data_IF_644895026268
#
_entry.id   IF_644895026268
#
_cell.length_a   1.000
_cell.length_b   1.000
_cell.length_c   1.000
_cell.angle_alpha   90.00
_cell.angle_beta   90.00
_cell.angle_gamma   90.00
#
_symmetry.space_group_name_H-M   'P 1'
#
loop_
_entity.id
_entity.type
_entity.pdbx_description
1 polymer ?
#
# COMPACT_ATOMS: atom_id res chain seq x y z
N UNK A 1 -65.56 -23.44 -32.17
CA UNK A 1 -66.68 -22.52 -31.08
C UNK A 1 -67.56 -23.49 -30.43
N UNK A 2 -67.27 -23.55 -28.99
CA UNK A 2 -68.63 -23.33 -28.10
C UNK A 2 -68.06 -23.07 -26.53
N UNK A 3 -69.05 -22.08 -26.27
CA UNK A 3 -68.44 -21.52 -25.27
C UNK A 3 -68.45 -22.30 -23.94
N UNK A 4 -68.18 -22.19 -22.77
CA UNK A 4 -67.91 -22.66 -22.00
C UNK A 4 -68.55 -21.85 -20.70
N UNK A 5 -69.66 -22.07 -20.34
CA UNK A 5 -70.22 -21.20 -19.23
C UNK A 5 -69.90 -21.73 -17.40
N UNK A 6 -69.99 -20.44 -16.96
CA UNK A 6 -69.50 -20.16 -15.40
C UNK A 6 -71.01 -21.34 -14.85
N UNK A 7 -70.41 -22.30 -14.59
CA UNK A 7 -70.96 -22.78 -13.04
C UNK A 7 -70.83 -24.09 -12.61
N UNK A 8 -69.49 -24.68 -11.98
CA UNK A 8 -69.30 -25.49 -11.40
C UNK A 8 -67.94 -25.51 -10.52
N UNK A 9 -68.38 -24.45 -9.16
CA UNK A 9 -67.37 -24.59 -8.31
C UNK A 9 -68.45 -25.21 -7.56
N UNK A 10 -67.37 -25.99 -6.54
CA UNK A 10 -67.67 -26.75 -4.72
C UNK A 10 -67.46 -28.27 -4.73
N UNK A 11 -66.85 -28.02 -3.25
CA UNK A 11 -66.41 -29.40 -3.30
C UNK A 11 -65.40 -30.13 -3.24
N UNK A 12 -63.36 -30.07 -2.26
CA UNK A 12 -62.14 -30.23 -2.39
C UNK A 12 -61.92 -29.36 -1.23
N UNK A 13 -62.53 -30.24 0.05
CA UNK A 13 -61.75 -29.79 1.54
C UNK A 13 -60.77 -30.63 1.30
N UNK A 14 -59.07 -29.73 1.29
CA UNK A 14 -57.98 -30.33 1.66
C UNK A 14 -57.39 -29.84 3.01
N UNK A 15 -57.27 -30.65 3.85
CA UNK A 15 -56.99 -30.38 5.09
C UNK A 15 -55.27 -29.49 4.26
N UNK A 16 -55.06 -28.39 4.89
CA UNK A 16 -54.07 -27.21 5.06
C UNK A 16 -53.06 -27.70 6.66
N UNK A 17 -51.84 -28.69 6.26
CA UNK A 17 -51.10 -28.83 7.54
C UNK A 17 -50.90 -27.49 7.97
N UNK A 18 -50.93 -26.74 8.85
CA UNK A 18 -50.04 -25.79 9.92
C UNK A 18 -49.02 -26.05 9.83
N UNK A 19 -48.10 -25.75 8.91
CA UNK A 19 -46.36 -25.61 9.59
C UNK A 19 -46.43 -24.02 10.33
N UNK A 20 -45.16 -24.37 10.90
CA UNK A 20 -44.75 -23.89 12.21
C UNK A 20 -43.84 -22.50 11.51
N UNK A 21 -44.39 -21.60 11.06
CA UNK A 21 -43.46 -20.68 10.32
C UNK A 21 -42.69 -20.23 11.72
N UNK A 22 -41.79 -20.46 12.30
CA UNK A 22 -40.74 -19.90 13.32
C UNK A 22 -39.03 -19.57 12.20
N UNK A 23 -39.62 -19.04 10.62
CA UNK A 23 -38.70 -18.45 10.43
C UNK A 23 -38.62 -17.19 11.12
N UNK A 24 -37.90 -16.47 12.34
CA UNK A 24 -37.28 -15.56 12.59
C UNK A 24 -36.51 -14.76 11.62
N UNK A 25 -36.97 -13.50 10.41
CA UNK A 25 -36.23 -12.79 10.16
C UNK A 25 -34.83 -12.58 10.70
N UNK A 26 -34.60 -13.06 10.15
CA UNK A 26 -32.36 -12.49 10.67
C UNK A 26 -32.56 -10.56 9.96
N UNK A 27 -33.02 -10.20 10.91
CA UNK A 27 -32.87 -8.17 10.97
C UNK A 27 -31.61 -8.27 10.17
N UNK A 28 -31.39 -8.18 8.66
CA UNK A 28 -29.83 -7.41 8.38
C UNK A 28 -29.89 -6.28 9.22
N UNK A 29 -29.46 -6.07 10.69
CA UNK A 29 -28.97 -5.07 11.22
C UNK A 29 -27.97 -4.66 10.53
N UNK A 30 -27.84 -3.14 9.70
CA UNK A 30 -26.85 -2.03 9.13
C UNK A 30 -25.79 -2.32 10.68
N UNK A 31 -24.99 -2.21 9.93
CA UNK A 31 -23.92 -1.88 11.10
C UNK A 31 -23.93 -0.56 11.58
N UNK A 32 -23.74 -0.68 13.11
CA UNK A 32 -24.14 0.71 13.50
C UNK A 32 -22.95 1.44 13.10
N UNK A 33 -22.38 1.11 12.90
CA UNK A 33 -20.85 2.35 12.69
C UNK A 33 -20.33 1.51 11.31
N UNK A 34 -20.61 2.55 10.24
CA UNK A 34 -19.51 2.12 9.03
C UNK A 34 -18.42 3.15 8.73
N UNK A 35 -17.38 2.21 8.62
CA UNK A 35 -15.98 3.37 8.03
C UNK A 35 -15.19 3.05 6.62
N UNK A 36 -14.70 3.73 6.35
CA UNK A 36 -13.85 3.71 4.83
C UNK A 36 -12.32 3.35 5.35
N UNK A 37 -12.33 2.25 4.34
CA UNK A 37 -10.53 2.10 4.13
C UNK A 37 -10.13 2.14 2.62
N UNK A 38 -9.46 3.46 2.44
CA UNK A 38 -9.17 3.41 0.84
C UNK A 38 -7.52 3.37 0.33
N UNK A 39 -7.45 3.41 -0.57
CA UNK A 39 -6.29 2.63 -1.01
C UNK A 39 -5.98 3.29 -2.55
N UNK A 40 -4.60 3.17 -2.88
CA UNK A 40 -4.44 3.68 -4.41
C UNK A 40 -4.11 2.00 -5.21
N UNK A 41 -4.00 1.43 -4.68
CA UNK A 41 -3.73 -0.08 -5.32
C UNK A 41 -4.84 -0.44 -6.12
N UNK A 42 -4.77 -0.97 -7.13
CA UNK A 42 -5.82 -2.23 -7.82
C UNK A 42 -6.17 -3.43 -6.74
N UNK A 43 -7.13 -3.52 -6.94
CA UNK A 43 -8.34 -4.55 -6.02
C UNK A 43 -8.03 -5.76 -6.06
N UNK A 44 -7.37 -6.37 -7.10
CA UNK A 44 -6.50 -7.84 -6.90
C UNK A 44 -5.18 -7.26 -6.54
N UNK A 45 -4.33 -6.33 -5.82
CA UNK A 45 -3.89 -6.24 -4.75
C UNK A 45 -3.57 -6.77 -3.54
N UNK A 46 -2.91 -7.61 -3.22
CA UNK A 46 -2.69 -8.51 -1.78
C UNK A 46 -2.99 -7.08 -0.58
N UNK A 47 -2.85 -6.27 -0.61
CA UNK A 47 -3.07 -5.39 0.32
C UNK A 47 -4.83 -5.53 0.72
N UNK A 48 -5.72 -5.03 -0.59
CA UNK A 48 -6.78 -5.07 -0.46
C UNK A 48 -7.87 -5.98 -0.57
N UNK A 49 -7.20 -7.48 -1.03
CA UNK A 49 -7.33 -8.68 -0.59
C UNK A 49 -7.62 -9.04 1.02
N UNK A 50 -6.44 -8.56 1.89
CA UNK A 50 -6.38 -9.07 2.97
C UNK A 50 -7.05 -7.65 4.10
N UNK A 51 -7.00 -6.58 3.55
CA UNK A 51 -8.23 -5.47 3.87
C UNK A 51 -9.94 -5.94 4.16
N UNK A 52 -9.88 -6.21 2.98
CA UNK A 52 -11.27 -7.71 2.95
C UNK A 52 -11.88 -8.38 3.71
N UNK A 53 -10.42 -9.44 3.82
CA UNK A 53 -10.96 -10.61 4.79
C UNK A 53 -10.73 -10.27 6.25
N UNK A 54 -9.78 -8.65 6.62
CA UNK A 54 -9.80 -8.35 8.29
C UNK A 54 -10.85 -7.81 8.15
N UNK A 55 -11.81 -6.55 7.17
CA UNK A 55 -12.94 -6.36 7.28
C UNK A 55 -14.11 -6.91 7.82
N UNK A 56 -14.02 -8.14 7.06
CA UNK A 56 -14.78 -9.40 7.35
C UNK A 56 -14.89 -10.00 9.05
N UNK A 57 -13.63 -10.19 8.89
CA UNK A 57 -13.28 -10.87 10.48
C UNK A 57 -13.78 -9.68 11.47
N UNK A 58 -13.43 -8.64 11.41
CA UNK A 58 -13.84 -7.09 12.24
C UNK A 58 -15.48 -7.17 12.88
N UNK A 59 -16.57 -7.55 11.17
CA UNK A 59 -17.65 -7.37 11.20
C UNK A 59 -18.36 -8.51 12.32
N UNK A 60 -17.84 -9.94 11.89
CA UNK A 60 -18.31 -11.00 13.02
C UNK A 60 -17.38 -10.86 14.14
N UNK A 61 -16.32 -10.64 14.54
CA UNK A 61 -15.55 -10.54 15.88
C UNK A 61 -16.67 -9.51 16.70
N UNK A 62 -16.92 -8.13 16.05
CA UNK A 62 -17.73 -7.11 16.58
C UNK A 62 -19.40 -7.49 16.58
N UNK A 63 -19.86 -8.68 16.48
CA UNK A 63 -21.44 -9.28 16.15
C UNK A 63 -22.18 -8.52 15.30
N UNK A 64 -21.65 -7.77 14.01
CA UNK A 64 -22.27 -6.85 13.36
C UNK A 64 -22.10 -5.69 13.25
N UNK A 65 -21.50 -5.25 14.36
CA UNK A 65 -21.27 -3.64 15.30
C UNK A 65 -20.72 -2.28 14.40
N UNK A 66 -19.90 -3.16 13.89
CA UNK A 66 -18.56 -2.51 13.10
C UNK A 66 -18.56 -2.95 11.94
N UNK A 67 -18.86 -2.50 10.66
CA UNK A 67 -18.25 -2.97 9.31
C UNK A 67 -17.10 -1.23 8.47
N UNK A 68 -16.14 -1.93 7.96
CA UNK A 68 -15.30 -1.64 7.22
C UNK A 68 -15.33 -1.87 5.70
N UNK A 69 -15.23 -0.50 4.68
CA UNK A 69 -15.56 -0.61 3.24
C UNK A 69 -14.51 -0.30 2.45
N UNK A 70 -13.73 -0.99 2.03
CA UNK A 70 -12.73 -0.81 1.14
C UNK A 70 -13.00 -0.60 -0.21
N UNK A 71 -11.98 0.91 -0.06
CA UNK A 71 -12.08 1.39 -1.66
C UNK A 71 -10.96 1.35 -2.27
N UNK A 72 -10.73 0.37 -3.35
CA UNK A 72 -9.29 0.36 -4.12
C UNK A 72 -9.47 1.60 -5.08
N UNK A 73 -8.38 1.85 -5.91
CA UNK A 73 -7.64 2.12 -7.03
C UNK A 73 -8.20 3.14 -7.16
N UNK A 74 -7.75 4.28 -5.89
CA UNK A 74 -8.10 5.48 -5.64
C UNK A 74 -9.48 6.31 -5.79
N UNK A 75 -10.53 5.52 -5.54
CA UNK A 75 -11.68 5.39 -5.88
C UNK A 75 -12.11 6.72 -4.65
N UNK A 76 -11.43 6.93 -3.76
CA UNK A 76 -11.14 8.32 -2.47
C UNK A 76 -10.84 9.42 -3.18
N UNK A 77 -10.18 9.06 -4.49
CA UNK A 77 -8.76 10.02 -4.67
C UNK A 77 -7.81 9.58 -4.96
N UNK A 78 -6.60 10.41 -5.17
CA UNK A 78 -5.05 10.09 -5.16
C UNK A 78 -4.79 9.99 -3.54
N UNK A 79 -3.49 9.57 -3.29
CA UNK A 79 -2.56 9.72 -2.10
C UNK A 79 -2.73 11.02 -1.23
N UNK A 80 -2.71 12.02 -1.94
CA UNK A 80 -2.92 13.80 -1.65
C UNK A 80 -4.00 13.76 -0.93
N UNK A 81 -4.91 13.50 -1.26
CA UNK A 81 -6.34 13.74 -1.16
C UNK A 81 -6.89 13.10 -0.13
N UNK A 82 -6.69 11.05 -0.40
CA UNK A 82 -6.77 10.53 0.94
C UNK A 82 -6.67 11.01 2.14
N UNK A 83 -4.53 11.10 2.28
CA UNK A 83 -4.46 11.64 3.27
C UNK A 83 -5.04 12.96 3.83
N UNK A 84 -5.45 13.88 3.19
CA UNK A 84 -6.48 15.22 3.46
C UNK A 84 -7.45 14.92 4.51
N UNK A 85 -7.95 13.84 3.46
CA UNK A 85 -9.14 13.08 4.18
C UNK A 85 -9.30 12.40 5.15
N UNK A 86 -7.77 11.73 5.64
CA UNK A 86 -8.02 11.22 6.51
C UNK A 86 -7.27 12.11 7.80
N UNK A 87 -7.11 13.37 7.67
CA UNK A 87 -6.97 14.30 8.75
C UNK A 87 -7.65 15.22 9.13
N UNK A 88 -8.37 15.09 8.01
CA UNK A 88 -10.29 15.78 8.55
C UNK A 88 -10.87 14.90 9.55
N UNK A 89 -10.88 13.52 8.83
CA UNK A 89 -11.89 12.41 9.98
C UNK A 89 -12.95 11.93 8.79
N UNK A 90 -12.30 12.48 7.81
CA UNK A 90 -13.48 11.90 6.62
C UNK A 90 -13.58 10.85 5.90
N UNK A 91 -12.01 10.20 5.64
CA UNK A 91 -11.39 8.84 5.80
C UNK A 91 -11.24 8.26 6.88
N UNK A 92 -11.98 7.00 7.55
CA UNK A 92 -11.40 6.24 8.50
C UNK A 92 -9.76 5.99 8.92
N UNK A 93 -10.08 5.49 7.05
CA UNK A 93 -8.72 3.99 7.24
C UNK A 93 -7.42 4.62 5.97
N UNK A 94 -6.50 5.06 5.97
CA UNK A 94 -5.76 4.52 4.87
C UNK A 94 -4.55 4.10 5.24
N UNK A 95 -3.80 2.96 4.72
CA UNK A 95 -2.49 2.38 3.87
C UNK A 95 -2.07 3.16 3.71
N UNK A 96 -0.91 4.34 4.07
CA UNK A 96 -0.05 5.37 3.67
C UNK A 96 1.17 4.83 3.62
N UNK A 97 2.23 5.12 2.63
CA UNK A 97 3.19 4.88 2.62
C UNK A 97 4.17 6.53 3.53
N UNK A 98 5.01 5.76 4.37
CA UNK A 98 5.58 7.07 5.36
C UNK A 98 6.52 8.03 4.59
N UNK A 99 7.17 7.15 3.14
CA UNK A 99 7.79 7.80 2.24
C UNK A 99 7.57 8.63 0.99
N UNK A 100 5.82 8.05 1.04
CA UNK A 100 5.03 9.01 -0.43
C UNK A 100 4.64 10.25 0.44
N UNK A 101 3.48 10.38 0.55
CA UNK A 101 2.35 12.09 0.98
C UNK A 101 2.92 11.85 2.06
N UNK A 102 2.95 10.94 3.28
CA UNK A 102 3.29 11.35 4.38
C UNK A 102 4.74 11.94 5.09
N UNK A 103 5.25 11.74 4.03
CA UNK A 103 6.65 12.45 4.56
C UNK A 103 7.00 14.02 4.37
N UNK A 104 5.49 14.32 3.74
CA UNK A 104 5.38 15.78 3.80
C UNK A 104 4.63 16.40 4.76
N UNK A 105 3.74 15.89 5.37
CA UNK A 105 3.49 15.97 6.91
C UNK A 105 4.14 15.41 8.19
N UNK A 106 4.68 14.52 7.97
CA UNK A 106 5.92 14.09 9.15
C UNK A 106 6.89 13.53 8.49
N UNK A 107 8.52 14.47 7.89
CA UNK A 107 9.16 13.92 7.27
C UNK A 107 9.87 12.44 8.13
N UNK A 108 10.33 12.49 9.41
CA UNK A 108 11.37 11.54 9.81
C UNK A 108 9.96 10.06 9.34
N UNK A 109 9.28 10.30 8.68
CA UNK A 109 8.31 8.93 8.05
C UNK A 109 8.97 8.32 7.90
N UNK A 110 9.94 8.79 6.13
CA UNK A 110 10.45 8.56 5.10
C UNK A 110 11.74 7.84 5.20
N UNK A 111 12.27 7.91 6.57
CA UNK A 111 13.84 7.35 6.94
C UNK A 111 13.92 6.09 6.62
N UNK A 112 12.83 4.83 6.89
CA UNK A 112 13.26 3.56 6.43
C UNK A 112 13.49 3.66 4.79
N UNK A 113 13.19 4.50 3.65
CA UNK A 113 13.08 4.78 2.14
C UNK A 113 14.47 4.86 2.39
N UNK A 114 15.66 5.44 2.98
CA UNK A 114 16.58 5.70 2.70
C UNK A 114 17.30 4.83 1.31
N UNK A 115 18.21 5.31 0.46
CA UNK A 115 18.24 4.53 -0.76
C UNK A 115 19.38 3.26 -0.25
N UNK A 116 18.99 2.18 -0.99
CA UNK A 116 20.08 1.09 -0.69
C UNK A 116 20.62 1.01 1.05
N UNK A 117 19.59 1.01 1.56
CA UNK A 117 20.00 1.05 3.08
C UNK A 117 19.81 -0.54 3.76
N UNK A 118 18.54 -1.36 3.13
CA UNK A 118 18.18 -2.52 3.61
C UNK A 118 18.63 -3.42 2.88
N UNK A 119 19.12 -5.30 3.41
CA UNK A 119 19.62 -6.13 2.39
C UNK A 119 18.51 -7.32 2.60
N UNK A 120 17.19 -7.14 3.19
CA UNK A 120 16.08 -8.20 3.39
C UNK A 120 14.86 -7.64 3.90
N UNK A 121 13.90 -8.02 3.37
CA UNK A 121 12.44 -7.69 3.89
C UNK A 121 12.55 -8.22 5.58
N UNK A 122 12.91 -9.18 5.70
CA UNK A 122 13.05 -9.22 7.47
C UNK A 122 13.73 -8.65 8.36
N UNK A 123 15.06 -8.12 7.70
CA UNK A 123 15.59 -6.61 8.55
C UNK A 123 14.68 -5.51 8.53
N UNK A 124 13.92 -5.63 7.58
CA UNK A 124 12.85 -4.24 7.66
C UNK A 124 11.96 -4.48 8.33
N UNK A 125 11.02 -5.73 8.52
CA UNK A 125 9.96 -5.86 9.06
C UNK A 125 10.39 -6.17 10.15
N UNK A 126 11.71 -6.68 11.00
CA UNK A 126 11.90 -6.67 12.50
C UNK A 126 12.41 -5.11 13.08
N UNK A 127 12.80 -4.70 12.16
CA UNK A 127 13.14 -2.87 12.59
C UNK A 127 11.84 -1.93 12.94
N UNK A 128 10.78 -1.97 11.72
CA UNK A 128 9.75 -1.55 11.51
C UNK A 128 8.70 -2.05 12.27
N UNK A 129 8.42 -3.43 12.87
CA UNK A 129 7.56 -3.80 13.95
C UNK A 129 8.23 -3.46 15.33
N UNK A 130 10.01 -3.48 15.20
CA UNK A 130 10.21 -3.49 16.29
C UNK A 130 10.56 -1.83 16.82
N UNK A 131 11.57 -1.12 17.08
CA UNK A 131 12.08 0.20 17.99
C UNK A 131 11.95 0.96 16.67
N UNK A 132 12.57 0.62 15.80
CA UNK A 132 12.19 1.77 14.53
C UNK A 132 11.39 2.45 14.68
N UNK A 133 10.02 1.49 13.88
CA UNK A 133 8.70 1.58 13.73
C UNK A 133 8.01 2.60 14.95
N UNK A 134 8.30 1.82 16.39
CA UNK A 134 8.06 2.57 17.39
C UNK A 134 8.02 4.04 17.93
N UNK A 135 9.66 4.02 17.24
CA UNK A 135 9.83 5.59 17.59
C UNK A 135 9.65 6.32 16.04
N UNK A 136 9.16 5.79 14.68
CA UNK A 136 8.51 6.81 14.24
C UNK A 136 7.22 6.82 14.48
N UNK A 137 6.37 5.85 14.92
CA UNK A 137 4.91 5.92 15.05
C UNK A 137 4.52 6.56 15.92
N UNK A 138 5.66 7.35 16.96
CA UNK A 138 5.72 8.31 18.52
C UNK A 138 5.40 9.20 17.73
N UNK A 139 5.83 9.90 16.62
CA UNK A 139 5.74 11.22 15.61
C UNK A 139 4.12 11.35 15.26
N UNK A 140 3.12 10.56 14.90
CA UNK A 140 1.81 10.38 14.09
C UNK A 140 1.10 11.02 15.03
N UNK A 141 0.72 10.80 16.45
CA UNK A 141 -0.01 11.78 16.93
C UNK A 141 0.21 13.31 17.31
N UNK A 142 1.45 13.94 16.59
CA UNK A 142 1.64 15.28 16.77
C UNK A 142 0.97 15.81 15.85
N UNK A 143 0.53 15.15 14.86
CA UNK A 143 0.15 15.50 13.67
C UNK A 143 -1.77 15.14 12.93
N UNK A 144 -2.29 14.45 14.87
CA UNK A 144 -3.42 13.68 14.35
C UNK A 144 -3.77 12.66 14.32
N UNK A 145 -2.42 11.51 14.33
CA UNK A 145 -3.02 10.61 13.20
C UNK A 145 -2.30 9.31 14.32
N UNK A 146 -3.15 8.34 14.12
CA UNK A 146 -2.55 6.75 14.77
C UNK A 146 -2.07 5.82 13.22
N UNK A 147 -1.11 5.45 14.11
CA UNK A 147 -0.79 3.97 12.84
C UNK A 147 -1.17 2.37 13.72
N UNK A 148 -1.30 1.62 12.87
CA UNK A 148 -1.29 0.45 13.54
C UNK A 148 0.05 -0.28 13.55
N UNK A 149 0.46 -1.53 14.49
CA UNK A 149 1.76 -1.97 15.14
C UNK A 149 2.58 -2.66 13.83
N UNK A 150 2.18 -3.24 12.97
CA UNK A 150 2.40 -4.23 12.04
C UNK A 150 2.46 -3.40 10.53
N UNK A 151 3.53 -2.98 10.61
CA UNK A 151 4.01 -2.75 9.15
C UNK A 151 3.43 -3.99 8.04
N UNK A 152 2.51 -2.96 6.93
CA UNK A 152 2.22 -3.74 5.31
C UNK A 152 3.37 -3.68 4.79
N UNK A 153 3.74 -5.06 3.98
CA UNK A 153 4.90 -5.03 2.85
C UNK A 153 4.66 -4.62 1.29
N UNK A 154 5.44 -3.63 1.35
CA UNK A 154 5.27 -3.56 -0.41
C UNK A 154 6.14 -3.94 -0.93
N UNK A 155 7.53 -4.54 -0.78
CA UNK A 155 8.48 -4.94 -0.96
C UNK A 155 9.62 -3.86 -1.20
N UNK A 156 11.13 -4.76 -1.97
CA UNK A 156 11.96 -3.79 -2.68
C UNK A 156 11.47 -3.31 -4.00
N UNK A 157 12.38 -2.17 -4.63
CA UNK A 157 11.48 -1.21 -5.47
C UNK A 157 12.28 -2.01 -6.53
N UNK A 158 12.25 -2.07 -7.62
CA UNK A 158 12.73 -1.92 -9.36
C UNK A 158 12.86 -1.07 -10.46
N UNK A 159 13.79 -0.21 -10.79
CA UNK A 159 13.30 0.55 -12.16
C UNK A 159 12.93 -0.33 -12.99
N UNK A 160 11.46 0.54 -13.90
CA UNK A 160 11.49 -0.09 -15.38
C UNK A 160 11.55 1.16 -15.97
N UNK A 161 11.89 1.02 -17.27
CA UNK A 161 12.04 2.08 -18.37
C UNK A 161 12.28 1.24 -19.86
N UNK A 162 11.56 2.38 -20.33
CA UNK A 162 11.58 1.91 -21.91
C UNK A 162 12.81 2.18 -22.94
N UNK A 163 13.43 2.84 -22.64
CA UNK A 163 15.02 3.01 -23.48
C UNK A 163 16.05 2.32 -23.34
N UNK A 164 16.35 1.84 -22.07
CA UNK A 164 17.95 0.99 -21.96
C UNK A 164 17.91 0.05 -20.77
N UNK A 165 18.48 -0.65 -20.27
CA UNK A 165 18.94 -1.38 -19.21
C UNK A 165 19.74 -0.20 -18.08
N UNK A 166 19.69 -0.52 -17.53
CA UNK A 166 20.29 0.22 -15.93
C UNK A 166 21.05 -0.77 -15.14
N UNK A 167 22.52 -0.86 -15.24
CA UNK A 167 23.66 -1.32 -15.00
C UNK A 167 24.53 -0.86 -13.79
N UNK A 168 24.48 0.29 -13.85
CA UNK A 168 25.03 1.65 -13.32
C UNK A 168 24.56 2.61 -13.20
N UNK A 169 25.03 3.86 -12.28
CA UNK A 169 24.19 4.74 -12.05
C UNK A 169 24.40 6.02 -13.21
N UNK A 170 25.12 5.75 -14.22
CA UNK A 170 25.34 6.07 -15.25
C UNK A 170 24.18 6.38 -16.73
N UNK A 171 23.68 5.17 -16.32
CA UNK A 171 22.89 4.54 -17.04
C UNK A 171 21.35 5.34 -16.98
N UNK A 172 21.26 6.09 -15.89
CA UNK A 172 20.33 6.78 -15.34
C UNK A 172 20.17 8.13 -15.86
N UNK A 173 21.27 9.06 -16.45
CA UNK A 173 20.91 9.78 -16.59
C UNK A 173 20.49 10.36 -18.15
N UNK A 174 19.93 11.31 -18.21
CA UNK A 174 18.87 11.80 -19.00
C UNK A 174 17.89 11.34 -19.09
N UNK A 175 17.27 10.45 -18.18
CA UNK A 175 16.26 9.51 -18.13
C UNK A 175 15.18 10.66 -17.12
N UNK A 176 13.93 10.45 -17.81
CA UNK A 176 12.81 11.27 -16.69
C UNK A 176 11.87 9.81 -16.21
N UNK A 177 12.54 10.35 -14.80
CA UNK A 177 12.07 9.13 -14.04
C UNK A 177 10.70 9.68 -13.16
N UNK A 178 9.45 8.68 -13.48
CA UNK A 178 8.26 9.06 -12.52
C UNK A 178 8.96 8.53 -10.95
N UNK A 179 8.57 9.39 -10.48
CA UNK A 179 8.99 8.98 -8.85
C UNK A 179 7.96 9.40 -8.11
N UNK A 180 6.87 8.80 -6.76
CA UNK A 180 6.06 9.07 -6.30
C UNK A 180 6.42 10.57 -5.67
N UNK A 181 5.07 11.04 -4.85
CA UNK A 181 5.16 12.13 -4.32
C UNK A 181 6.16 12.69 -3.02
N UNK A 182 6.79 12.52 -3.27
CA UNK A 182 7.99 12.36 -1.81
C UNK A 182 9.45 12.96 -2.30
N UNK A 183 9.79 13.82 -0.89
CA UNK A 183 10.91 14.97 -1.23
C UNK A 183 12.17 13.41 -1.17
N UNK A 184 12.48 12.45 -0.54
CA UNK A 184 13.43 11.65 -0.27
C UNK A 184 13.50 10.97 -1.65
N UNK A 185 12.65 10.44 -2.22
CA UNK A 185 12.47 10.06 -3.61
C UNK A 185 13.17 10.77 -5.01
N UNK A 186 12.56 11.83 -4.92
CA UNK A 186 12.80 12.39 -6.00
C UNK A 186 14.37 13.68 -5.93
N UNK A 187 14.87 13.06 -4.68
CA UNK A 187 16.32 13.56 -4.01
C UNK A 187 17.26 12.18 -4.02
N UNK A 188 16.56 11.35 -4.44
CA UNK A 188 17.43 9.52 -4.11
C UNK A 188 17.70 9.77 -6.05
N UNK A 189 16.95 9.98 -7.03
CA UNK A 189 17.04 9.77 -8.38
C UNK A 189 17.68 10.91 -8.74
N UNK A 190 17.50 12.22 -8.43
CA UNK A 190 18.82 13.64 -8.56
C UNK A 190 20.28 12.76 -8.27
N UNK A 191 20.63 12.69 -7.39
CA UNK A 191 22.16 12.05 -6.69
C UNK A 191 22.03 11.07 -7.35
N UNK A 192 21.37 9.95 -8.27
CA UNK A 192 22.19 8.55 -8.90
C UNK A 192 21.88 9.83 -10.24
N UNK A 193 21.69 10.84 -10.58
CA UNK A 193 21.83 11.44 -12.30
C UNK A 193 20.61 11.35 -12.86
N UNK A 194 19.15 10.96 -12.31
CA UNK A 194 17.91 11.15 -13.12
C UNK A 194 17.66 12.07 -13.11
N UNK A 195 16.34 12.17 -14.05
CA UNK A 195 15.33 13.58 -14.13
C UNK A 195 14.11 13.14 -13.60
N UNK A 196 13.95 13.60 -12.03
CA UNK A 196 12.66 12.51 -11.38
C UNK A 196 11.41 13.98 -11.70
N UNK A 197 10.67 13.36 -11.76
CA UNK A 197 9.54 13.65 -12.04
C UNK A 197 8.20 13.63 -10.84
N UNK A 198 8.10 14.12 -9.95
CA UNK A 198 7.14 13.66 -8.83
C UNK A 198 5.53 13.85 -9.65
N UNK A 199 5.13 12.42 -10.15
CA UNK A 199 4.09 12.01 -9.98
C UNK A 199 2.80 11.04 -9.55
N UNK A 200 1.83 11.36 -9.72
CA UNK A 200 0.89 10.30 -8.02
C UNK A 200 0.79 9.05 -8.97
N UNK A 201 0.50 8.21 -8.34
CA UNK A 201 0.04 6.92 -9.03
C UNK A 201 -0.83 6.40 -9.87
N UNK A 202 -1.78 7.77 -9.56
CA UNK A 202 -2.93 7.15 -10.49
C UNK A 202 -2.62 7.30 -11.75
N UNK A 203 -1.51 8.44 -11.98
CA UNK A 203 -1.51 8.86 -13.44
C UNK A 203 0.17 8.46 -14.07
N UNK A 204 0.45 7.08 -13.55
CA UNK A 204 1.77 6.57 -13.85
C UNK A 204 1.49 5.85 -14.97
N UNK A 205 0.77 5.35 -15.10
CA UNK A 205 0.11 4.55 -16.74
C UNK A 205 0.21 5.27 -17.42
N UNK A 206 -0.47 6.12 -17.72
CA UNK A 206 -0.77 7.63 -18.57
C UNK A 206 0.74 8.25 -18.68
N UNK A 207 1.32 8.89 -18.18
CA UNK A 207 2.32 9.38 -17.91
C UNK A 207 3.72 8.29 -18.92
N UNK A 208 3.50 7.07 -18.59
CA UNK A 208 4.60 6.39 -19.61
C UNK A 208 4.19 5.90 -20.46
N UNK A 209 2.49 6.01 -20.84
CA UNK A 209 1.81 5.85 -22.41
C UNK A 209 2.26 6.93 -23.41
N UNK A 210 1.93 8.12 -22.31
CA UNK A 210 2.19 9.21 -23.44
C UNK A 210 3.79 9.78 -23.28
N UNK A 211 4.44 9.26 -23.04
CA UNK A 211 5.96 9.26 -22.95
C UNK A 211 6.61 10.62 -22.14
N UNK A 212 5.79 11.29 -20.98
CA UNK A 212 6.03 12.26 -20.23
C UNK A 212 6.46 11.85 -19.48
N UNK A 213 7.44 10.99 -19.09
CA UNK A 213 8.48 9.73 -18.42
C UNK A 213 8.68 8.85 -19.51
N UNK A 214 9.85 8.29 -19.34
CA UNK A 214 10.20 7.29 -19.83
C UNK A 214 10.51 6.26 -18.55
N UNK A 215 10.81 6.08 -17.48
CA UNK A 215 10.35 4.86 -16.76
C UNK A 215 9.75 5.26 -15.47
N UNK A 216 9.55 4.42 -14.62
CA UNK A 216 9.58 4.52 -13.00
C UNK A 216 9.96 3.41 -12.32
N UNK A 217 9.49 3.67 -11.01
CA UNK A 217 10.36 2.57 -9.91
C UNK A 217 8.91 1.70 -9.21
N UNK A 218 8.74 0.57 -9.50
CA UNK A 218 7.73 0.06 -7.87
C UNK A 218 8.18 -1.49 -7.87
N UNK A 219 7.39 -2.06 -6.80
CA UNK A 219 7.92 -3.30 -6.66
C UNK A 219 6.83 -4.39 -8.13
N UNK A 220 7.73 -5.26 -7.69
CA UNK A 220 7.46 -6.47 -9.07
C UNK A 220 5.65 -6.65 -9.34
N UNK A 221 5.52 -6.74 -8.03
CA UNK A 221 3.79 -7.01 -7.27
C UNK A 221 2.98 -5.94 -8.33
N UNK A 222 3.57 -4.72 -8.13
CA UNK A 222 2.78 -3.50 -8.12
C UNK A 222 2.59 -3.00 -9.68
N UNK A 223 4.01 -3.54 -10.58
CA UNK A 223 4.42 -3.38 -11.90
C UNK A 223 3.66 -5.10 -12.56
N UNK A 224 3.28 -5.71 -12.26
CA UNK A 224 2.12 -6.88 -12.76
C UNK A 224 0.85 -6.36 -12.63
N UNK A 225 0.25 -5.65 -11.08
CA UNK A 225 -1.01 -6.05 -11.44
C UNK A 225 -1.62 -4.72 -11.70
N UNK A 226 -0.57 -3.24 -11.81
CA UNK A 226 -1.16 -2.18 -12.62
C UNK A 226 -1.10 -2.65 -13.89
N UNK A 227 -0.06 -3.15 -14.56
CA UNK A 227 -0.24 -3.65 -16.29
C UNK A 227 0.81 -2.63 -16.31
N UNK A 228 1.99 -2.01 -15.55
CA UNK A 228 2.89 -1.06 -16.02
C UNK A 228 4.00 -2.05 -17.00
N UNK A 229 4.28 -3.05 -17.21
CA UNK A 229 4.89 -4.08 -18.28
C UNK A 229 4.29 -3.81 -19.36
N UNK A 230 2.53 -2.87 -19.67
CA UNK A 230 2.71 -2.80 -21.14
C UNK A 230 3.02 -1.80 -21.60
N UNK A 231 3.50 -0.92 -20.91
CA UNK A 231 4.16 0.70 -21.51
C UNK A 231 5.60 1.05 -20.91
N UNK A 232 6.61 -0.37 -20.71
CA UNK A 232 7.84 -0.33 -20.42
C UNK A 232 8.16 -1.37 -21.30
N UNK A 233 10.02 -1.56 -21.02
CA UNK A 233 10.36 -2.52 -21.99
C UNK A 233 11.21 -3.27 -20.99
N UNK A 234 12.29 -2.32 -20.01
CA UNK A 234 13.62 -3.08 -19.78
C UNK A 234 13.08 -3.02 -17.98
N UNK A 235 13.11 -3.99 -17.31
CA UNK A 235 13.17 -3.65 -15.56
C UNK A 235 14.35 -4.67 -15.14
N UNK A 236 15.50 -3.41 -13.94
CA UNK A 236 16.07 -3.44 -13.89
C UNK A 236 15.95 -3.98 -12.35
N UNK A 237 16.85 -5.25 -11.42
CA UNK A 237 16.75 -5.65 -10.38
C UNK A 237 17.39 -4.99 -9.43
N UNK A 238 17.16 -3.46 -9.12
CA UNK A 238 18.05 -2.29 -8.75
C UNK A 238 17.70 -2.43 -6.73
N UNK A 239 16.62 -2.59 -6.22
CA UNK A 239 16.07 -3.22 -5.01
C UNK A 239 16.87 -1.84 -4.40
N UNK A 240 16.54 -0.66 -4.94
CA UNK A 240 17.60 0.48 -4.69
C UNK A 240 16.48 1.24 -3.25
N UNK A 241 15.14 0.56 -3.29
CA UNK A 241 14.51 1.34 -1.86
C UNK A 241 13.59 0.35 -1.31
N UNK A 242 13.51 0.03 -0.06
CA UNK A 242 11.81 -0.78 0.24
C UNK A 242 11.09 0.17 0.44
N UNK A 243 9.86 -0.56 0.35
CA UNK A 243 8.42 0.64 0.77
C UNK A 243 7.50 -0.18 1.57
N UNK A 244 6.86 -0.24 2.10
CA UNK A 244 5.33 -0.27 2.58
C UNK A 244 4.73 0.89 3.24
N UNK A 245 3.70 0.55 3.84
CA UNK A 245 1.85 0.84 4.14
C UNK A 245 1.96 1.11 5.62
N UNK A 246 1.68 2.15 6.76
CA UNK A 246 0.88 1.93 7.98
C UNK A 246 -0.63 2.20 7.38
N UNK A 247 -1.12 1.31 8.12
CA UNK A 247 -2.62 1.34 8.63
C UNK A 247 -3.15 2.51 9.53
N UNK A 248 -3.63 3.80 8.61
CA UNK A 248 -3.41 4.92 9.61
C UNK A 248 -4.85 5.58 9.93
N UNK A 249 -4.81 5.65 11.24
CA UNK A 249 -6.45 6.54 11.41
C UNK A 249 -6.39 8.17 12.15
N UNK A 250 -7.31 8.73 11.96
CA UNK A 250 -7.46 9.94 12.63
C UNK A 250 -7.46 9.80 13.90
N UNK A 251 -6.92 10.50 14.90
CA UNK A 251 -7.05 10.12 16.44
C UNK A 251 -8.23 10.04 16.88
N UNK A 252 -8.87 11.59 16.39
CA UNK A 252 -10.76 11.70 16.96
C UNK A 252 -11.43 10.76 16.24
N UNK A 253 -11.22 10.11 15.26
CA UNK A 253 -12.26 9.08 14.56
C UNK A 253 -11.80 7.87 15.52
N UNK A 254 -10.30 7.55 15.70
CA UNK A 254 -10.13 6.20 17.09
C UNK A 254 -10.78 6.43 18.16
N UNK A 255 -10.94 7.87 18.88
CA UNK A 255 -11.69 7.62 19.95
C UNK A 255 -13.12 7.33 19.83
N UNK A 256 -13.31 7.68 19.05
CA UNK A 256 -15.08 7.83 18.91
C UNK A 256 -15.36 5.85 18.45
N UNK A 257 -14.56 5.49 18.21
CA UNK A 257 -14.93 3.73 17.54
C UNK A 257 -15.22 3.61 19.27
N UNK A 258 -16.30 2.22 19.25
CA UNK A 258 -16.54 1.47 20.37
C UNK A 258 -15.04 1.20 20.87
N UNK A 259 -14.46 1.45 22.31
CA UNK A 259 -13.79 0.66 23.48
C UNK A 259 -13.47 -0.46 23.24
N UNK A 260 -14.87 -1.69 22.77
CA UNK A 260 -14.54 -2.86 22.92
C UNK A 260 -14.25 -3.14 21.27
N UNK A 261 -14.41 -2.82 20.09
CA UNK A 261 -14.21 -2.44 19.03
C UNK A 261 -12.54 -2.57 18.59
N UNK A 262 -11.90 -1.04 19.35
CA UNK A 262 -10.65 -0.91 18.93
C UNK A 262 -9.50 -1.94 18.58
N UNK A 263 -9.49 -3.12 20.01
CA UNK A 263 -8.48 -4.36 20.07
C UNK A 263 -9.10 -4.46 18.91
N UNK A 264 -10.19 -4.87 18.55
CA UNK A 264 -10.19 -6.04 17.54
C UNK A 264 -10.24 -5.56 16.22
N UNK A 265 -10.12 -4.21 15.82
CA UNK A 265 -9.59 -3.84 14.44
C UNK A 265 -8.18 -3.83 15.16
N UNK A 266 -7.59 -3.26 15.40
CA UNK A 266 -6.00 -3.26 15.18
C UNK A 266 -5.47 -4.59 14.97
N UNK A 267 -5.63 -5.67 16.08
CA UNK A 267 -5.77 -7.07 16.11
C UNK A 267 -5.76 -7.81 14.17
N UNK A 268 -6.85 -7.37 13.92
CA UNK A 268 -7.46 -7.66 12.41
C UNK A 268 -6.58 -6.99 11.35
N UNK A 269 -5.79 -5.51 11.80
CA UNK A 269 -5.50 -5.30 10.48
C UNK A 269 -4.00 -5.68 10.98
N UNK A 270 -3.46 -5.62 12.00
CA UNK A 270 -1.88 -5.94 11.82
C UNK A 270 -2.13 -7.67 11.76
N UNK A 271 -2.68 -8.61 11.81
CA UNK A 271 -2.60 -9.57 11.25
C UNK A 271 -3.13 -9.70 9.70
N UNK A 272 -3.66 -8.76 9.42
CA UNK A 272 -4.06 -8.89 7.70
C UNK A 272 -2.58 -8.27 7.02
N UNK A 273 -1.85 -7.52 7.83
CA UNK A 273 -0.24 -7.28 7.59
C UNK A 273 0.53 -8.16 7.21
N UNK A 274 0.72 -9.46 8.44
CA UNK A 274 1.26 -10.32 8.42
C UNK A 274 0.96 -11.29 7.26
N UNK A 275 -0.65 -11.42 6.62
CA UNK A 275 -0.75 -12.31 5.87
C UNK A 275 -0.38 -12.13 4.55
N UNK A 276 -0.24 -10.55 4.11
CA UNK A 276 -0.11 -9.58 3.56
C UNK A 276 1.56 -10.10 3.10
N UNK A 277 2.56 -10.09 3.81
CA UNK A 277 3.83 -10.49 3.58
C UNK A 277 3.84 -11.68 3.16
N UNK A 278 3.44 -12.54 3.86
CA UNK A 278 3.16 -14.36 3.40
C UNK A 278 3.28 -14.29 1.52
N UNK A 279 1.76 -13.48 1.10
CA UNK A 279 1.47 -13.45 -0.05
C UNK A 279 2.47 -12.54 -1.07
N UNK A 280 3.37 -11.44 -0.61
CA UNK A 280 4.05 -10.78 -1.19
C UNK A 280 5.41 -11.79 -1.44
N UNK A 281 5.75 -12.72 -0.59
CA UNK A 281 6.98 -13.72 -0.46
C UNK A 281 6.67 -14.90 -1.77
N UNK A 282 5.36 -15.18 -1.56
CA UNK A 282 4.88 -15.92 -2.50
C UNK A 282 5.11 -15.69 -4.54
N UNK A 283 4.12 -14.40 -3.93
CA UNK A 283 4.16 -13.45 -5.67
C UNK A 283 5.71 -13.16 -6.33
N UNK A 284 6.94 -12.30 -4.89
CA UNK A 284 8.11 -12.79 -5.71
C UNK A 284 8.75 -13.44 -6.39
N UNK A 285 8.46 -14.97 -6.29
CA UNK A 285 8.87 -16.11 -6.69
C UNK A 285 8.69 -16.56 -7.63
N UNK A 286 7.67 -16.27 -8.60
CA UNK A 286 7.18 -16.26 -9.71
C UNK A 286 7.34 -14.96 -10.99
N UNK A 287 6.84 -13.67 -10.21
CA UNK A 287 6.67 -12.88 -10.77
C UNK A 287 7.50 -12.04 -11.74
N UNK A 288 9.07 -12.24 -11.07
CA UNK A 288 10.11 -12.06 -12.55
C UNK A 288 9.59 -12.91 -13.74
N UNK A 289 9.89 -14.06 -13.98
CA UNK A 289 9.55 -15.20 -14.73
C UNK A 289 8.42 -14.26 -15.68
N UNK A 290 7.05 -14.56 -14.80
CA UNK A 290 5.99 -14.02 -15.50
C UNK A 290 6.06 -12.58 -16.15
N UNK A 291 6.43 -11.95 -15.67
CA UNK A 291 7.06 -10.38 -16.16
C UNK A 291 7.45 -10.48 -17.54
N UNK A 292 8.56 -11.66 -17.46
CA UNK A 292 9.58 -11.31 -18.56
C UNK A 292 8.67 -12.63 -19.91
N UNK A 293 7.68 -13.35 -19.37
CA UNK A 293 7.17 -13.82 -20.49
C UNK A 293 5.99 -13.21 -20.99
N UNK A 294 5.79 -11.86 -20.33
CA UNK A 294 5.10 -10.48 -20.57
C UNK A 294 5.87 -9.61 -21.78
N UNK A 295 6.94 -10.07 -21.80
CA UNK A 295 7.87 -8.92 -22.97
C UNK A 295 9.13 -8.15 -22.08
N UNK A 296 8.83 -7.93 -20.65
CA UNK A 296 9.62 -7.29 -20.09
C UNK A 296 11.18 -8.13 -19.84
N UNK A 297 12.52 -7.31 -20.28
CA UNK A 297 13.47 -7.24 -20.29
C UNK A 297 14.25 -7.03 -19.03
N UNK A 298 14.81 -8.15 -18.47
CA UNK A 298 15.35 -8.20 -17.17
C UNK A 298 16.76 -8.16 -17.00
N UNK A 299 17.61 -7.33 -16.33
CA UNK A 299 18.49 -7.49 -15.83
C UNK A 299 19.15 -7.30 -14.28
N UNK A 300 20.24 -7.34 -13.88
CA UNK A 300 20.71 -7.38 -12.60
C UNK A 300 22.24 -6.27 -12.45
N UNK A 301 21.23 -5.26 -11.98
CA UNK A 301 22.78 -4.25 -12.04
C UNK A 301 23.83 -4.27 -10.88
N UNK A 302 25.15 -3.99 -10.61
CA UNK A 302 26.04 -3.71 -9.43
C UNK A 302 25.26 -2.77 -8.64
N UNK A 303 24.86 -3.14 -7.68
CA UNK A 303 24.41 -2.20 -6.82
C UNK A 303 25.48 -1.71 -5.90
N UNK A 304 26.16 -2.36 -5.77
CA UNK A 304 27.71 -1.20 -5.43
C UNK A 304 27.99 0.22 -5.44
N UNK A 305 27.75 -0.03 -7.18
CA UNK A 305 27.97 1.45 -7.61
C UNK A 305 27.41 2.41 -7.59
N UNK A 306 25.94 1.81 -7.15
CA UNK A 306 24.81 2.78 -6.92
C UNK A 306 25.12 3.35 -5.77
N UNK A 307 25.22 2.43 -4.86
CA UNK A 307 25.69 3.25 -3.57
C UNK A 307 26.50 3.95 -2.91
N UNK A 308 28.11 3.71 -3.65
CA UNK A 308 28.87 4.68 -4.25
C UNK A 308 28.65 6.21 -4.34
N UNK A 309 27.94 6.02 -5.36
CA UNK A 309 27.71 7.31 -6.29
C UNK A 309 26.83 7.83 -5.21
N UNK A 310 26.09 7.57 -4.68
CA UNK A 310 25.38 7.79 -3.71
C UNK A 310 25.63 8.82 -1.99
N UNK A 311 27.01 8.11 -1.88
CA UNK A 311 28.14 8.33 -0.88
C UNK A 311 28.84 9.36 -1.42
N UNK A 312 29.46 9.53 -2.50
CA UNK A 312 30.17 10.34 -3.53
C UNK A 312 29.11 11.97 -3.64
N UNK A 313 28.21 11.99 -4.01
CA UNK A 313 27.46 12.70 -4.39
C UNK A 313 26.48 13.60 -2.88
N UNK A 314 26.79 12.62 -1.71
CA UNK A 314 25.91 13.78 -0.41
C UNK A 314 24.88 12.95 0.01
N UNK A 315 24.69 11.90 -0.72
CA UNK A 315 22.72 12.45 -0.34
C UNK A 315 22.40 11.17 0.84
N UNK A 316 23.64 10.48 1.82
CA UNK A 316 23.59 10.03 3.07
C UNK A 316 24.04 11.21 4.37
N UNK A 317 24.83 12.25 3.98
CA UNK A 317 24.94 13.34 4.49
C UNK A 317 23.55 14.41 4.31
N UNK A 318 22.70 14.42 3.58
CA UNK A 318 21.71 15.52 3.42
C UNK A 318 20.76 14.99 4.39
N UNK A 319 21.03 13.72 4.30
CA UNK A 319 19.50 12.86 4.93
C UNK A 319 20.22 12.62 6.34
N UNK A 320 20.87 12.44 6.57
CA UNK A 320 21.25 12.50 8.15
C UNK A 320 21.57 13.84 8.99
N UNK A 321 21.45 14.75 8.07
CA UNK A 321 20.92 16.21 8.40
C UNK A 321 19.75 16.62 8.71
N UNK A 322 18.99 16.14 7.90
CA UNK A 322 17.17 16.45 7.80
C UNK A 322 16.55 15.42 9.00
N UNK A 323 17.04 14.23 9.21
CA UNK A 323 16.41 13.31 10.07
C UNK A 323 16.93 13.74 11.41
N UNK A 324 18.73 14.28 11.75
CA UNK A 324 19.03 14.27 12.37
C UNK A 324 19.99 13.18 13.46
N UNK A 325 20.67 13.48 14.59
CA UNK A 325 21.71 12.40 14.60
C UNK A 325 21.19 10.98 15.36
N UNK A 326 20.40 11.33 16.45
CA UNK A 326 19.70 10.41 16.90
C UNK A 326 18.57 9.48 16.14
N UNK A 327 17.89 9.99 15.45
CA UNK A 327 17.15 9.04 14.07
C UNK A 327 18.08 8.34 13.48
N UNK A 328 19.12 8.92 13.04
CA UNK A 328 19.83 8.54 11.47
C UNK A 328 20.83 7.47 12.49
N UNK A 329 21.26 7.36 13.68
CA UNK A 329 22.13 6.19 14.55
C UNK A 329 20.85 5.15 14.64
N UNK A 330 19.40 5.34 14.90
CA UNK A 330 19.08 4.05 15.07
C UNK A 330 18.25 3.45 13.81
N UNK A 331 18.46 4.23 12.57
CA UNK A 331 18.63 3.76 11.28
C UNK A 331 19.67 2.52 11.01
N UNK A 332 21.16 3.06 11.58
CA UNK A 332 21.98 2.60 11.21
C UNK A 332 22.51 1.28 11.90
N UNK A 333 21.40 1.00 13.18
CA UNK A 333 21.65 0.11 14.40
C UNK A 333 21.09 -1.30 13.50
N UNK A 334 20.08 -0.92 12.64
CA UNK A 334 19.54 -2.10 11.69
C UNK A 334 20.19 -2.40 10.56
N UNK A 335 20.48 -0.80 9.84
CA UNK A 335 20.85 -0.83 8.19
C UNK A 335 22.55 -1.20 7.83
N UNK A 336 23.42 -1.13 9.28
CA UNK A 336 24.64 -0.98 9.42
C UNK A 336 25.07 0.82 8.93
N UNK A 337 26.29 0.88 8.75
CA UNK A 337 26.75 2.55 8.24
C UNK A 337 26.44 2.53 7.11
N UNK A 338 26.24 3.93 6.57
CA UNK A 338 25.10 4.58 5.66
C UNK A 338 25.87 5.56 4.54
N UNK A 339 27.42 5.87 5.62
CA UNK A 339 28.15 6.69 4.57
C UNK A 339 29.26 7.29 5.76
#
# INVERSE_FOLDING_TARGET
MPQFTRRQALLGSAAWAAVPASMLPISAHAAEFTYKFGTNVPAAHPLNVRAVEAAERILKETNGQVAINVFPNNQLGNDSDMLSQLRAGALEFFPVSGVNVLSQLVPISSMWGVGFAWGSDDAVHKALDGELGKFLRGHFPKVGLLAMDTIWSSGFRQVTNSVRPINTPEDLKGLKMRVPVSPLWTSLFKHLGASPASISFAETYSSLQTKVVDGQENPLAIISIAKLYEVQKYCSMTNHMWDGWWCMTNQKVWDRIPEAARPIIARNFNRAALEMRADGAKLNSSLRSELAAKGLVFNDPKLDAFRATLVKSGFYAEWRQKYGEEAWALLEKFTGKLG
#
